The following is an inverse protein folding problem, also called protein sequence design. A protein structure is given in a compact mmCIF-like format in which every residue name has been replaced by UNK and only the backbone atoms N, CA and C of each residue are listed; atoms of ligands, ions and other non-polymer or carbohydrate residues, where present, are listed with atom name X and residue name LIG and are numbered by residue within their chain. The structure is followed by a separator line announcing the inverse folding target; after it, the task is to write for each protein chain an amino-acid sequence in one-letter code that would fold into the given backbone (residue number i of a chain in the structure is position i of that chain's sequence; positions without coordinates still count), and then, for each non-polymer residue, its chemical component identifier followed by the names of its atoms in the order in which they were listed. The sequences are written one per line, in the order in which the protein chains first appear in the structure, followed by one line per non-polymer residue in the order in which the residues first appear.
data_IF_059972063955
#
_entry.id   IF_059972063955
#
_cell.length_a   1.000
_cell.length_b   1.000
_cell.length_c   1.000
_cell.angle_alpha   90.00
_cell.angle_beta   90.00
_cell.angle_gamma   90.00
#
_symmetry.space_group_name_H-M   'P 1'
#
loop_
_entity.id
_entity.type
_entity.pdbx_description
1 polymer ?
#
# COMPACT_ATOMS: atom_id res chain seq x y z
N UNK A 1 15.42 -17.97 -14.12
CA UNK A 1 13.82 -18.01 -14.53
C UNK A 1 13.37 -17.15 -13.57
N UNK A 2 12.69 -15.77 -14.20
CA UNK A 2 11.98 -14.91 -12.97
C UNK A 2 10.48 -15.62 -13.62
N UNK A 3 10.19 -16.19 -12.38
CA UNK A 3 8.70 -16.84 -12.24
C UNK A 3 7.56 -15.57 -12.18
N UNK A 4 6.92 -14.84 -13.51
CA UNK A 4 5.58 -14.00 -13.81
C UNK A 4 4.87 -14.75 -12.41
N UNK A 5 4.77 -13.54 -11.43
CA UNK A 5 4.11 -14.03 -10.31
C UNK A 5 2.12 -13.64 -10.83
N UNK A 6 1.78 -14.81 -11.07
CA UNK A 6 0.16 -14.39 -12.06
C UNK A 6 -0.35 -13.72 -11.23
N UNK A 7 -1.09 -13.03 -11.02
CA UNK A 7 -2.10 -11.58 -10.54
C UNK A 7 -2.83 -12.53 -10.03
N UNK A 8 -3.08 -13.70 -9.48
CA UNK A 8 -4.37 -14.45 -8.59
C UNK A 8 -3.67 -15.17 -7.81
N UNK A 9 -2.58 -14.52 -6.97
CA UNK A 9 -2.03 -14.47 -5.63
C UNK A 9 -2.42 -13.34 -4.85
N UNK A 10 -2.95 -13.04 -5.22
CA UNK A 10 -3.80 -11.49 -4.31
C UNK A 10 -5.17 -11.33 -4.10
N UNK A 11 -5.41 -10.82 -3.21
CA UNK A 11 -7.43 -10.28 -3.30
C UNK A 11 -7.92 -9.56 -4.08
N UNK A 12 -8.63 -10.47 -4.90
CA UNK A 12 -9.29 -9.66 -6.08
C UNK A 12 -9.90 -8.04 -5.90
N UNK A 13 -10.01 -7.36 -4.24
CA UNK A 13 -11.03 -6.78 -3.91
C UNK A 13 -10.32 -5.77 -4.08
N UNK A 14 -10.65 -4.17 -3.80
CA UNK A 14 -10.27 -3.09 -3.92
C UNK A 14 -9.08 -2.59 -2.74
N UNK A 15 -8.88 -3.53 -1.86
CA UNK A 15 -8.12 -3.40 -0.76
C UNK A 15 -6.61 -2.73 -1.14
N UNK A 16 -5.98 -1.99 -0.27
CA UNK A 16 -4.73 -1.37 -0.30
C UNK A 16 -3.79 -2.20 -0.80
N UNK A 17 -2.87 -2.08 -1.65
CA UNK A 17 -1.51 -2.37 -2.35
C UNK A 17 -1.02 -3.65 -0.86
N UNK A 18 -0.73 -2.73 0.24
CA UNK A 18 0.24 -2.71 0.97
C UNK A 18 -0.37 -3.29 1.90
N UNK A 19 -1.65 -3.70 2.08
CA UNK A 19 -2.31 -4.48 2.90
C UNK A 19 -3.06 -5.89 2.07
N UNK A 20 -2.80 -6.23 0.85
CA UNK A 20 -3.04 -7.11 -0.17
C UNK A 20 -2.11 -8.52 -0.05
N UNK A 21 -2.46 -9.47 0.98
CA UNK A 21 -1.98 -10.97 0.83
C UNK A 21 -1.32 -10.96 -0.34
N UNK A 22 -0.03 -11.99 -0.22
CA UNK A 22 0.29 -12.19 -1.49
C UNK A 22 0.38 -14.21 -0.29
N UNK A 23 -0.51 -14.87 -1.59
CA UNK A 23 -0.21 -16.12 -0.97
C UNK A 23 0.55 -17.09 -2.13
N UNK A 24 0.89 -18.29 -1.69
CA UNK A 24 1.72 -18.82 -2.91
C UNK A 24 0.35 -20.18 -3.23
N UNK A 25 -0.20 -19.90 -2.69
CA UNK A 25 -1.53 -20.54 -3.38
C UNK A 25 -2.71 -20.58 -3.78
N UNK A 26 -3.82 -20.84 -4.62
CA UNK A 26 -5.10 -20.72 -4.55
C UNK A 26 -5.99 -21.31 -3.08
N UNK A 27 -5.36 -21.95 -2.63
CA UNK A 27 -6.00 -22.92 -1.50
C UNK A 27 -5.67 -21.85 -0.41
N UNK A 28 -3.84 -21.34 -0.56
CA UNK A 28 -3.85 -20.41 0.60
C UNK A 28 -4.63 -18.99 0.84
N UNK A 29 -4.86 -18.44 -0.70
CA UNK A 29 -6.17 -17.60 -0.80
C UNK A 29 -7.91 -17.97 0.04
N UNK A 30 -7.87 -18.91 -0.67
CA UNK A 30 -9.79 -19.49 -0.10
C UNK A 30 -9.24 -19.63 1.21
N UNK A 31 -8.70 -19.92 1.78
CA UNK A 31 -8.22 -20.54 3.29
C UNK A 31 -8.47 -19.02 4.34
N UNK A 32 -8.10 -18.37 3.85
CA UNK A 32 -7.70 -16.89 4.11
C UNK A 32 -8.33 -15.83 4.13
N UNK A 33 -9.23 -16.25 2.68
CA UNK A 33 -10.72 -15.58 2.55
C UNK A 33 -11.39 -14.97 3.22
N UNK A 34 -11.80 -16.25 4.15
CA UNK A 34 -12.56 -15.86 5.44
C UNK A 34 -12.73 -14.99 6.51
N UNK A 35 -11.09 -15.01 6.65
CA UNK A 35 -10.75 -13.71 7.78
C UNK A 35 -10.81 -12.63 6.89
N UNK A 36 -9.91 -12.69 5.89
CA UNK A 36 -9.52 -11.31 4.84
C UNK A 36 -10.76 -10.41 4.48
N UNK A 37 -11.86 -11.26 3.97
CA UNK A 37 -12.99 -10.51 3.07
C UNK A 37 -13.50 -9.28 4.54
N UNK A 38 -13.51 -9.76 5.37
CA UNK A 38 -14.36 -8.87 6.55
C UNK A 38 -13.57 -7.67 6.59
N UNK A 39 -12.25 -7.45 6.03
CA UNK A 39 -10.81 -5.99 6.43
C UNK A 39 -10.35 -5.80 4.86
N UNK A 40 -11.32 -6.71 3.93
CA UNK A 40 -10.74 -6.34 2.28
C UNK A 40 -11.72 -4.86 1.86
N UNK A 41 -11.64 -4.39 2.49
CA UNK A 41 -12.40 -2.93 2.57
C UNK A 41 -11.34 -1.98 1.55
N UNK A 42 -12.09 -1.06 0.31
CA UNK A 42 -11.57 0.17 -0.18
C UNK A 42 -10.72 1.10 1.18
N UNK A 43 -10.07 0.33 1.45
CA UNK A 43 -9.19 1.71 2.67
C UNK A 43 -8.36 2.83 1.80
N UNK A 44 -8.85 4.01 2.43
CA UNK A 44 -8.19 4.74 1.93
C UNK A 44 -6.30 4.67 1.52
N UNK A 45 -6.06 4.77 0.05
CA UNK A 45 -4.72 4.22 -0.13
C UNK A 45 -4.25 5.18 0.54
N UNK A 46 -3.23 4.90 1.98
CA UNK A 46 -2.16 5.55 2.90
C UNK A 46 -1.02 5.70 1.68
N UNK A 47 -0.79 5.95 0.40
CA UNK A 47 0.05 6.05 -0.46
C UNK A 47 -0.11 6.76 -1.46
N UNK A 48 -1.56 7.46 -1.04
CA UNK A 48 -2.20 8.47 -1.48
C UNK A 48 -1.93 9.92 -0.53
N UNK A 49 -0.75 10.44 -0.53
CA UNK A 49 -0.58 11.23 0.42
C UNK A 49 -1.89 12.28 0.13
N UNK A 50 -2.71 12.60 0.99
CA UNK A 50 -3.82 13.62 1.20
C UNK A 50 -3.13 15.14 0.80
N UNK A 51 -4.34 15.58 0.08
CA UNK A 51 -3.66 17.22 -0.17
C UNK A 51 -3.00 17.45 1.37
N UNK A 52 -3.09 17.60 2.48
CA UNK A 52 -2.54 17.73 3.58
C UNK A 52 -1.51 17.39 4.01
N UNK A 53 -1.44 16.32 3.79
CA UNK A 53 -0.06 15.37 4.00
C UNK A 53 1.48 15.68 2.55
N UNK A 54 0.73 16.49 1.60
CA UNK A 54 1.63 16.88 0.44
C UNK A 54 2.50 18.18 0.86
N UNK A 55 1.47 18.67 1.12
CA UNK A 55 1.82 20.24 1.80
C UNK A 55 2.66 20.44 2.98
N UNK A 56 2.59 19.00 4.05
CA UNK A 56 3.18 19.58 4.95
C UNK A 56 4.55 18.80 4.56
N UNK A 57 4.87 17.97 4.06
CA UNK A 57 6.06 17.60 3.17
C UNK A 57 6.65 18.70 2.44
N UNK A 58 6.11 19.12 1.50
CA UNK A 58 6.57 19.86 0.67
C UNK A 58 7.05 21.75 1.66
N UNK A 59 6.12 21.96 2.91
CA UNK A 59 6.25 23.00 4.12
C UNK A 59 7.16 22.57 4.83
N UNK A 60 8.15 21.24 4.79
CA UNK A 60 9.00 20.95 5.62
C UNK A 60 10.13 20.60 5.19
N UNK A 61 10.12 20.24 3.77
CA UNK A 61 11.22 20.33 2.61
C UNK A 61 11.93 22.13 2.64
N UNK A 62 11.20 22.48 2.67
CA UNK A 62 11.50 24.28 2.53
C UNK A 62 11.90 24.62 3.43
N UNK A 63 12.65 24.37 4.52
CA UNK A 63 13.32 24.85 5.87
C UNK A 63 14.79 24.69 6.25
N UNK A 64 14.86 23.01 5.10
CA UNK A 64 16.12 22.66 5.34
C UNK A 64 17.51 23.26 4.45
N UNK A 65 17.03 24.17 3.38
CA UNK A 65 18.22 24.71 2.76
C UNK A 65 18.79 25.96 3.37
N UNK A 66 18.27 26.04 4.84
CA UNK A 66 18.89 27.47 4.98
C UNK A 66 20.51 27.93 6.19
N UNK A 67 20.85 26.58 6.40
CA UNK A 67 22.09 26.51 7.16
C UNK A 67 23.14 26.08 5.88
N UNK A 68 23.88 26.93 5.27
CA UNK A 68 25.01 27.65 4.83
C UNK A 68 25.49 28.80 5.02
N UNK A 69 25.57 29.28 6.52
CA UNK A 69 26.16 30.27 6.99
C UNK A 69 26.21 30.18 8.35
N UNK A 70 27.57 30.11 8.64
CA UNK A 70 28.94 30.64 8.47
C UNK A 70 30.00 30.04 9.17
#
# INVERSE_FOLDING_TARGET
MMKLKGSLLQCAGSCASIRKPQYCSRECQKADWKKHWKWCKKEPDLTTPSAADEAMLYSMHMMNDGSSQS
#
